data_IF_935869156987
#
_entry.id   IF_935869156987
#
_cell.length_a   1.000
_cell.length_b   1.000
_cell.length_c   1.000
_cell.angle_alpha   90.00
_cell.angle_beta   90.00
_cell.angle_gamma   90.00
#
_symmetry.space_group_name_H-M   'P 1'
#
loop_
_entity.id
_entity.type
_entity.pdbx_description
1 polymer ?
#
# COMPACT_ATOMS: atom_id res chain seq x y z
N UNK A 1 11.66 -10.21 -8.21
CA UNK A 1 10.78 -10.14 -8.13
C UNK A 1 9.74 -10.30 -6.90
N UNK A 2 8.90 -8.90 -7.15
CA UNK A 2 8.26 -8.34 -5.97
C UNK A 2 7.12 -9.63 -5.34
N UNK A 3 7.65 -9.66 -3.82
CA UNK A 3 6.12 -10.35 -3.38
C UNK A 3 5.99 -9.76 -2.40
N UNK A 4 4.69 -9.46 -2.43
CA UNK A 4 3.61 -8.50 -1.01
C UNK A 4 3.08 -9.44 -0.22
N UNK A 5 3.30 -9.20 1.00
CA UNK A 5 2.37 -9.75 2.04
C UNK A 5 2.55 -9.63 3.18
N UNK A 6 0.73 -9.51 3.43
CA UNK A 6 0.54 -8.98 4.70
C UNK A 6 -0.13 -9.86 5.54
N UNK A 7 0.08 -9.87 7.21
CA UNK A 7 -0.13 -11.33 7.66
C UNK A 7 -1.04 -10.96 8.77
N UNK A 8 -1.22 -9.29 8.92
CA UNK A 8 -2.54 -8.91 9.54
C UNK A 8 -3.49 -8.68 8.70
N UNK A 9 -4.48 -9.31 9.25
CA UNK A 9 -6.23 -9.30 8.29
C UNK A 9 -6.71 -7.89 8.21
N UNK A 10 -6.82 -6.92 9.54
CA UNK A 10 -7.22 -5.64 9.70
C UNK A 10 -6.29 -4.74 8.61
N UNK A 11 -4.66 -5.10 8.22
CA UNK A 11 -3.97 -4.48 7.52
C UNK A 11 -4.73 -4.27 5.87
N UNK A 12 -4.69 -5.72 5.80
CA UNK A 12 -5.46 -6.43 4.81
C UNK A 12 -6.30 -5.59 4.10
N UNK A 13 -7.63 -5.54 5.06
CA UNK A 13 -8.59 -4.80 4.69
C UNK A 13 -8.59 -3.40 4.56
N UNK A 14 -7.56 -2.76 5.28
CA UNK A 14 -7.00 -1.63 4.86
C UNK A 14 -6.77 -1.28 3.49
N UNK A 15 -5.32 -2.35 2.93
CA UNK A 15 -5.09 -2.36 1.76
C UNK A 15 -5.46 -2.69 0.53
N UNK A 16 -7.32 -3.78 0.88
CA UNK A 16 -8.10 -3.68 -0.21
C UNK A 16 -9.02 -2.40 -0.51
N UNK A 17 -8.98 -1.41 0.56
CA UNK A 17 -10.00 -0.28 0.41
C UNK A 17 -9.12 0.55 -0.64
N UNK A 18 -7.72 0.19 -0.71
CA UNK A 18 -7.39 0.99 -1.34
C UNK A 18 -7.74 1.30 -2.76
N UNK A 19 -7.39 2.91 -3.67
CA UNK A 19 -7.80 2.54 -5.23
C UNK A 19 -6.68 1.47 -5.95
N UNK A 20 -7.14 1.00 -6.90
CA UNK A 20 -6.47 -0.41 -7.37
C UNK A 20 -4.66 0.24 -7.72
N UNK A 21 -4.98 1.62 -8.32
CA UNK A 21 -3.38 2.37 -8.45
C UNK A 21 -2.78 2.34 -7.48
N UNK A 22 -3.13 2.63 -6.48
CA UNK A 22 -2.22 2.47 -5.71
C UNK A 22 -1.57 1.75 -4.88
N UNK A 23 -2.83 0.14 -4.99
CA UNK A 23 -2.19 -0.96 -4.55
C UNK A 23 -1.00 -1.53 -5.45
N UNK A 24 -1.12 -1.20 -7.04
CA UNK A 24 0.19 -1.59 -8.03
C UNK A 24 0.98 -1.13 -7.78
N UNK A 25 1.44 0.43 -7.34
CA UNK A 25 2.51 1.07 -6.88
C UNK A 25 2.69 0.67 -5.75
N UNK A 26 2.56 0.09 -4.35
CA UNK A 26 2.74 -0.74 -3.14
C UNK A 26 3.24 -2.10 -4.05
N UNK A 27 2.72 -2.72 -4.96
CA UNK A 27 3.30 -4.23 -5.01
C UNK A 27 4.53 -3.89 -5.95
N UNK A 28 4.21 -3.08 -6.92
CA UNK A 28 5.56 -3.12 -7.51
C UNK A 28 6.69 -2.16 -6.77
N UNK A 29 6.67 -1.60 -6.20
CA UNK A 29 7.55 -1.11 -5.03
C UNK A 29 8.49 -1.75 -3.71
N UNK A 30 7.77 -2.68 -3.69
CA UNK A 30 8.16 -3.98 -2.33
C UNK A 30 8.46 -3.26 -1.53
N UNK A 31 7.95 -2.68 -1.14
CA UNK A 31 7.64 -2.06 0.07
C UNK A 31 6.98 -2.78 0.77
N UNK A 32 7.51 -2.31 2.26
CA UNK A 32 6.92 -3.88 3.16
C UNK A 32 6.49 -2.93 4.55
N UNK A 33 4.83 -3.06 4.12
CA UNK A 33 3.86 -2.20 5.33
C UNK A 33 3.73 -3.61 6.32
N UNK A 34 4.26 -2.76 7.83
CA UNK A 34 3.50 -3.67 9.04
C UNK A 34 2.72 -3.02 9.58
N UNK A 35 2.34 -1.89 9.38
CA UNK A 35 1.12 -1.59 10.43
C UNK A 35 0.22 -0.36 9.53
N UNK A 36 -0.70 -0.27 9.91
CA UNK A 36 -1.63 0.32 9.52
C UNK A 36 -1.56 1.91 8.95
N UNK A 37 -0.53 2.52 10.41
CA UNK A 37 -0.36 4.06 9.68
C UNK A 37 0.90 3.91 8.62
N UNK A 38 2.27 3.04 8.67
CA UNK A 38 2.63 2.74 7.45
C UNK A 38 1.86 2.59 6.02
N UNK A 39 1.10 2.15 6.75
CA UNK A 39 0.33 1.96 5.08
C UNK A 39 -0.19 3.19 4.78
N UNK A 40 -1.19 3.69 5.38
CA UNK A 40 -1.73 5.48 5.23
C UNK A 40 -0.51 6.16 4.97
N UNK A 41 0.34 5.62 5.78
CA UNK A 41 1.46 7.26 5.01
C UNK A 41 2.26 6.76 3.47
N UNK A 42 2.31 5.48 3.59
CA UNK A 42 2.74 5.01 2.06
C UNK A 42 1.65 5.44 1.42
N UNK A 43 0.36 4.90 1.32
CA UNK A 43 -0.79 5.30 0.06
C UNK A 43 -0.94 6.92 0.06
N UNK A 44 -0.80 7.88 0.84
CA UNK A 44 -0.70 9.35 0.97
C UNK A 44 0.45 9.52 0.27
N UNK A 45 1.41 9.20 0.28
CA UNK A 45 2.80 9.61 -0.81
C UNK A 45 2.98 9.31 -2.29
N UNK A 46 1.91 8.09 -2.45
CA UNK A 46 1.79 7.36 -4.00
C UNK A 46 0.72 8.02 -4.39
N UNK A 47 0.29 8.76 -3.51
CA UNK A 47 -1.68 9.69 -3.95
C UNK A 47 -0.85 10.84 -4.66
N UNK A 48 -0.50 11.47 -3.55
CA UNK A 48 0.43 12.85 -3.37
C UNK A 48 1.57 12.84 -5.43
N UNK A 49 2.57 11.81 -5.39
CA UNK A 49 3.11 11.37 -6.94
C UNK A 49 2.23 11.15 -7.91
N UNK A 50 1.33 10.82 -7.82
CA UNK A 50 0.46 10.57 -9.23
C UNK A 50 -0.39 11.63 -9.01
N UNK A 51 -0.87 12.49 -8.53
CA UNK A 51 -1.70 13.34 -8.40
C UNK A 51 -0.75 14.73 -9.49
N UNK A 52 -1.05 15.15 -10.36
CA UNK A 52 -0.93 16.30 -10.87
C UNK A 52 -1.57 17.81 -10.66
#
# INVERSE_FOLDING_TARGET
MGYFYIENEALKKEFDALPIEIKNLIMESGIEIRSSEQLQLTAQRLRNLSTE
#
